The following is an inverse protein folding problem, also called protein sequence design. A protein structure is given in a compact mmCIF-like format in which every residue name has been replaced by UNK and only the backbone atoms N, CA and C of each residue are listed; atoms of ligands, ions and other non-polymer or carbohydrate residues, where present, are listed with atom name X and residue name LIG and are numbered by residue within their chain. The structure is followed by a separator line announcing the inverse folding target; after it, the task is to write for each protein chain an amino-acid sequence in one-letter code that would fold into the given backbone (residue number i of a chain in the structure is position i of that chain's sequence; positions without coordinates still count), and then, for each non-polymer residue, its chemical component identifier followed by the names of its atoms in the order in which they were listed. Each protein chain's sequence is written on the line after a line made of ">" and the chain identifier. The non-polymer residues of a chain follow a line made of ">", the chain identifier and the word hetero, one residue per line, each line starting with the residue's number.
data_IF_319333683657
#
_entry.id   IF_319333683657
#
_cell.length_a   1.000
_cell.length_b   1.000
_cell.length_c   1.000
_cell.angle_alpha   90.00
_cell.angle_beta   90.00
_cell.angle_gamma   90.00
#
_symmetry.space_group_name_H-M   'P 1'
#
loop_
_entity.id
_entity.type
_entity.pdbx_description
1 polymer ?
#
# COMPACT_ATOMS: atom_id res chain seq x y z
N UNK A 1 -3.90 -2.80 26.54
CA UNK A 1 -3.60 -2.33 25.10
C UNK A 1 -2.57 -0.88 25.11
N UNK A 2 -1.82 -0.11 24.51
CA UNK A 2 -1.51 1.01 24.50
C UNK A 2 -2.01 1.32 23.05
N UNK A 3 -2.91 2.86 22.76
CA UNK A 3 -3.20 3.16 21.71
C UNK A 3 -2.11 3.80 20.87
N UNK A 4 -2.11 3.04 20.25
CA UNK A 4 -0.38 4.08 19.12
C UNK A 4 -1.33 4.72 18.56
N UNK A 5 -0.92 6.36 18.40
CA UNK A 5 -1.35 7.25 17.60
C UNK A 5 -0.26 7.66 15.94
N UNK A 6 -0.90 7.60 14.96
CA UNK A 6 -0.26 8.05 13.94
C UNK A 6 -1.02 8.91 13.14
N UNK A 7 -0.02 10.27 12.70
CA UNK A 7 -0.40 10.92 11.97
C UNK A 7 -0.63 10.52 10.71
N UNK A 8 -1.91 11.14 9.90
CA UNK A 8 -2.09 10.16 8.34
C UNK A 8 -2.10 11.55 7.61
N UNK A 9 -1.88 12.10 6.50
CA UNK A 9 -2.28 12.76 5.17
C UNK A 9 -2.00 12.45 3.98
N UNK A 10 -3.61 12.73 3.52
CA UNK A 10 -3.92 12.73 2.03
C UNK A 10 -3.46 13.75 1.28
N UNK A 11 -2.61 13.31 0.48
CA UNK A 11 -2.14 14.14 -0.64
C UNK A 11 -3.11 14.92 -1.40
N UNK A 12 -2.48 15.92 -1.30
CA UNK A 12 -3.73 17.56 -2.20
C UNK A 12 -4.48 16.23 -3.89
N UNK A 13 -5.81 16.40 -3.72
CA UNK A 13 -5.96 15.54 -5.29
C UNK A 13 -6.48 14.25 -4.87
N UNK A 14 -5.99 13.40 -4.18
CA UNK A 14 -6.91 12.43 -3.71
C UNK A 14 -7.33 12.34 -2.91
N UNK A 15 -8.65 13.17 -2.39
CA UNK A 15 -9.67 13.08 -1.59
C UNK A 15 -10.66 11.85 -2.20
N UNK A 16 -11.38 11.54 -3.03
CA UNK A 16 -11.96 10.64 -3.56
C UNK A 16 -11.46 9.28 -3.02
N UNK A 17 -10.56 9.00 -2.32
CA UNK A 17 -9.59 7.73 -1.52
C UNK A 17 -9.95 8.33 -0.57
N UNK A 18 -10.42 6.93 0.34
CA UNK A 18 -10.62 7.31 1.60
C UNK A 18 -9.21 6.77 2.10
N UNK A 19 -9.34 7.28 3.63
CA UNK A 19 -8.00 7.21 4.80
C UNK A 19 -7.74 5.51 4.61
N UNK A 20 -7.08 4.91 5.02
CA UNK A 20 -6.94 3.64 5.62
C UNK A 20 -7.12 3.37 7.15
N UNK A 21 -8.45 2.04 7.13
CA UNK A 21 -8.59 1.86 8.41
C UNK A 21 -8.94 0.03 7.86
N UNK A 22 -9.30 -0.30 9.52
CA UNK A 22 -9.69 -1.63 9.74
C UNK A 22 -10.81 -1.88 9.19
N UNK A 23 -10.95 -3.16 8.59
CA UNK A 23 -12.32 -3.76 8.27
C UNK A 23 -13.12 -4.71 9.06
N UNK A 24 -12.75 -4.90 10.15
CA UNK A 24 -13.13 -5.41 11.31
C UNK A 24 -12.10 -5.52 12.26
N UNK A 25 -13.13 -5.41 13.84
CA UNK A 25 -12.21 -5.43 14.92
C UNK A 25 -11.24 -6.11 15.23
N UNK A 26 -11.27 -7.47 14.59
CA UNK A 26 -10.03 -7.85 14.70
C UNK A 26 -8.84 -7.96 13.33
N UNK A 27 -8.88 -7.25 12.91
CA UNK A 27 -8.33 -6.81 11.48
C UNK A 27 -6.99 -6.70 11.60
N UNK A 28 -5.57 -7.08 11.56
CA UNK A 28 -4.14 -7.08 11.63
C UNK A 28 -3.82 -5.50 10.91
N UNK A 29 -4.63 -5.49 9.77
CA UNK A 29 -3.74 -4.66 8.73
C UNK A 29 -5.19 -3.75 8.00
N UNK A 30 -4.69 -2.69 7.08
CA UNK A 30 -5.63 -1.50 6.73
C UNK A 30 -4.90 -1.94 5.02
N UNK A 31 -6.01 -1.72 4.17
CA UNK A 31 -6.25 -1.95 2.99
C UNK A 31 -5.25 -0.30 2.45
N UNK A 32 -4.83 -0.37 1.27
CA UNK A 32 -3.92 1.08 0.81
C UNK A 32 -4.49 0.85 -0.40
N UNK A 33 -4.84 2.21 -1.05
CA UNK A 33 -5.69 2.18 -2.58
C UNK A 33 -4.65 3.27 -3.35
N UNK A 34 -5.04 2.60 -4.68
CA UNK A 34 -4.07 2.92 -5.33
C UNK A 34 -4.41 4.42 -5.91
N UNK A 35 -3.48 4.98 -5.71
CA UNK A 35 -3.99 6.49 -6.23
C UNK A 35 -3.13 7.13 -7.43
N UNK A 36 -4.40 6.49 -8.56
CA UNK A 36 -3.52 6.72 -9.90
C UNK A 36 -4.66 7.35 -10.43
N UNK A 37 -4.71 8.27 -11.53
CA UNK A 37 -5.28 9.34 -12.70
C UNK A 37 -6.22 8.55 -13.32
N UNK A 38 -5.46 7.60 -14.36
CA UNK A 38 -5.77 6.82 -15.35
C UNK A 38 -4.89 5.24 -14.86
N UNK A 39 -5.97 4.11 -15.44
CA UNK A 39 -5.36 3.08 -15.35
C UNK A 39 -4.15 2.69 -15.74
N UNK A 40 -3.24 1.56 -14.81
CA UNK A 40 -1.75 1.28 -15.29
C UNK A 40 -2.06 -0.13 -15.28
N UNK A 41 -1.81 -0.46 -16.28
CA UNK A 41 -1.01 -1.84 -17.14
C UNK A 41 0.08 -2.08 -15.94
N UNK A 42 0.09 -3.55 -16.00
CA UNK A 42 1.16 -3.92 -14.97
C UNK A 42 1.81 -5.58 -15.67
N UNK A 43 2.12 -5.30 -16.76
CA UNK A 43 2.57 -6.28 -17.61
C UNK A 43 3.29 -7.43 -17.12
N UNK A 44 3.30 -9.03 -17.32
CA UNK A 44 3.67 -9.98 -16.45
C UNK A 44 5.75 -10.08 -16.66
N UNK A 45 5.99 -10.36 -15.44
CA UNK A 45 7.58 -9.79 -14.88
C UNK A 45 7.98 -8.63 -14.85
N UNK A 46 6.68 -7.38 -14.98
CA UNK A 46 7.04 -5.83 -14.65
C UNK A 46 6.85 -5.14 -13.49
N UNK A 47 7.82 -4.61 -13.34
CA UNK A 47 7.70 -3.99 -11.84
C UNK A 47 7.05 -2.78 -11.87
N UNK A 48 6.56 -1.92 -11.11
CA UNK A 48 5.95 -0.42 -11.31
C UNK A 48 5.78 0.11 -9.78
N UNK A 49 5.95 0.87 -9.58
CA UNK A 49 5.76 1.65 -8.45
C UNK A 49 4.44 2.64 -8.19
N UNK A 50 3.40 1.67 -7.55
CA UNK A 50 1.90 2.51 -7.88
C UNK A 50 1.74 3.39 -6.74
N UNK A 51 1.75 4.84 -6.61
CA UNK A 51 1.29 5.90 -5.71
C UNK A 51 0.09 5.20 -4.91
N UNK A 52 0.21 6.02 -3.37
CA UNK A 52 -0.82 5.44 -2.67
C UNK A 52 -1.55 7.12 -2.35
N UNK A 53 -1.19 7.66 -2.31
CA UNK A 53 -1.46 9.15 -1.59
C UNK A 53 -1.27 9.52 -0.34
N UNK A 54 -1.25 8.47 0.63
CA UNK A 54 -1.19 8.44 1.76
C UNK A 54 0.79 8.62 2.26
N UNK A 55 0.52 9.50 3.18
CA UNK A 55 1.96 9.94 3.74
C UNK A 55 1.58 9.73 5.58
N UNK A 56 2.57 8.66 6.38
CA UNK A 56 2.38 8.93 7.81
C UNK A 56 3.54 9.44 8.69
N UNK A 57 3.62 9.53 9.75
CA UNK A 57 4.00 9.94 10.50
C UNK A 57 4.17 8.99 11.75
N UNK A 58 4.84 7.83 12.49
CA UNK A 58 4.93 7.07 13.17
C UNK A 58 6.00 7.36 14.29
N UNK A 59 5.51 7.16 15.73
CA UNK A 59 6.13 7.28 16.83
C UNK A 59 7.42 6.76 16.40
N UNK A 60 8.70 7.08 17.40
CA UNK A 60 9.80 6.56 17.28
C UNK A 60 9.79 5.19 17.97
N UNK A 61 10.47 4.52 17.58
CA UNK A 61 10.41 2.64 18.04
C UNK A 61 9.14 1.93 17.41
N UNK A 62 8.82 2.26 16.28
CA UNK A 62 7.99 1.63 15.47
C UNK A 62 8.28 1.37 14.15
N UNK A 63 7.81 0.43 13.32
CA UNK A 63 7.81 0.52 11.70
C UNK A 63 6.33 0.42 11.36
N UNK A 64 5.85 0.69 10.38
CA UNK A 64 4.93 0.36 9.68
C UNK A 64 5.17 -0.66 8.55
N UNK A 65 4.44 -1.95 8.13
CA UNK A 65 4.76 -3.00 7.00
C UNK A 65 3.82 -2.82 6.16
N UNK A 66 4.01 -2.89 4.35
CA UNK A 66 3.49 -2.78 3.30
C UNK A 66 3.65 -4.39 2.79
N UNK A 67 2.68 -5.61 2.93
CA UNK A 67 2.21 -6.46 2.48
C UNK A 67 1.22 -6.65 1.39
N UNK A 68 1.36 -7.80 0.80
CA UNK A 68 0.40 -8.28 -0.59
C UNK A 68 -0.66 -8.74 0.14
N UNK A 69 -1.70 -8.09 -0.50
CA UNK A 69 -3.16 -9.40 -0.83
C UNK A 69 -3.22 -10.40 -0.46
N UNK A 70 -3.28 -11.08 0.04
CA UNK A 70 -3.66 -12.85 -0.56
C UNK A 70 -4.23 -13.18 -1.72
N UNK A 71 -5.70 -12.27 -1.75
CA UNK A 71 -6.22 -12.39 -2.75
C UNK A 71 -6.10 -12.07 -4.22
N UNK A 72 -5.42 -11.08 -4.31
CA UNK A 72 -4.53 -10.70 -5.81
C UNK A 72 -3.92 -11.47 -5.62
N UNK A 73 -2.92 -11.86 -5.00
CA UNK A 73 -1.91 -12.61 -5.01
C UNK A 73 -2.01 -14.26 -5.81
N UNK A 74 -2.89 -14.75 -5.09
CA UNK A 74 -4.00 -15.99 -5.58
C UNK A 74 -4.29 -15.83 -6.78
N UNK A 75 -5.15 -14.77 -6.83
CA UNK A 75 -6.07 -14.66 -7.76
C UNK A 75 -5.10 -14.40 -9.13
N UNK A 76 -4.40 -13.48 -9.01
CA UNK A 76 -3.88 -12.52 -10.18
C UNK A 76 -1.98 -13.12 -10.35
N UNK A 77 -1.98 -13.33 -9.20
CA UNK A 77 -0.24 -13.08 -9.22
C UNK A 77 0.72 -12.35 -9.23
N UNK A 78 -0.33 -10.97 -7.89
CA UNK A 78 0.44 -10.07 -7.66
C UNK A 78 1.35 -9.91 -6.20
N UNK A 79 2.26 -9.35 -6.31
CA UNK A 79 3.33 -9.53 -5.01
C UNK A 79 4.13 -7.67 -5.00
N UNK A 80 4.70 -7.48 -4.18
CA UNK A 80 5.39 -6.61 -3.61
C UNK A 80 6.67 -7.22 -4.21
N UNK A 81 7.74 -6.37 -4.68
CA UNK A 81 9.29 -6.71 -4.67
C UNK A 81 10.28 -7.12 -3.74
N UNK A 82 9.78 -6.00 -2.57
CA UNK A 82 10.44 -5.56 -1.19
C UNK A 82 8.85 -6.14 -0.05
N UNK A 83 8.61 -7.08 -0.33
CA UNK A 83 7.53 -7.68 0.89
C UNK A 83 8.64 -8.24 1.77
N UNK A 84 8.19 -8.17 3.00
CA UNK A 84 7.25 -6.87 3.52
C UNK A 84 8.07 -5.70 3.65
N UNK A 85 7.63 -4.54 2.99
CA UNK A 85 8.14 -3.25 2.48
C UNK A 85 8.15 -2.75 4.11
N UNK A 86 9.20 -2.16 4.56
CA UNK A 86 9.43 -1.62 5.79
C UNK A 86 9.06 0.39 5.50
N UNK A 87 8.46 0.95 6.58
CA UNK A 87 8.02 2.36 6.47
C UNK A 87 9.20 2.74 7.96
N UNK A 88 9.83 3.38 7.70
CA UNK A 88 10.57 3.71 9.06
C UNK A 88 10.20 5.05 10.00
N UNK A 89 10.24 5.37 11.16
CA UNK A 89 9.87 6.65 11.87
C UNK A 89 10.32 7.85 11.28
N UNK A 90 11.08 7.89 11.02
CA UNK A 90 11.56 8.84 10.68
C UNK A 90 11.19 9.26 8.69
N UNK A 91 10.53 8.49 8.01
CA UNK A 91 10.27 8.41 6.81
C UNK A 91 8.65 9.13 6.83
N UNK A 92 9.03 10.57 5.67
CA UNK A 92 7.86 11.50 5.39
C UNK A 92 7.27 11.30 4.48
N UNK A 93 7.77 10.53 3.08
CA UNK A 93 7.56 10.43 1.84
C UNK A 93 6.22 9.80 1.61
N UNK A 94 5.95 9.94 0.65
CA UNK A 94 4.62 9.13 -0.34
C UNK A 94 4.62 7.60 0.15
N UNK A 95 3.83 6.81 0.71
CA UNK A 95 3.70 5.41 0.80
C UNK A 95 3.71 4.75 -0.87
N UNK A 96 4.50 4.88 -1.53
CA UNK A 96 4.57 3.73 -2.55
C UNK A 96 4.66 2.09 -2.62
N UNK A 97 3.99 1.97 -3.47
CA UNK A 97 3.57 0.46 -3.75
C UNK A 97 4.31 -0.43 -4.72
N UNK A 98 5.45 -0.99 -4.46
CA UNK A 98 6.58 -1.78 -5.47
C UNK A 98 5.71 -2.86 -5.98
N UNK A 99 4.85 -3.02 -6.71
CA UNK A 99 3.79 -3.84 -7.41
C UNK A 99 4.63 -4.85 -8.27
N UNK A 100 5.00 -6.24 -8.28
CA UNK A 100 5.21 -7.13 -9.37
C UNK A 100 4.32 -8.11 -9.77
N UNK A 101 3.88 -8.00 -11.10
CA UNK A 101 2.84 -9.16 -11.81
C UNK A 101 3.51 -10.46 -12.07
N UNK A 102 3.29 -11.52 -11.06
CA UNK A 102 4.12 -12.80 -11.69
C UNK A 102 3.18 -13.53 -12.18
N UNK A 103 1.69 -12.74 -12.52
CA UNK A 103 0.49 -13.84 -13.11
C UNK A 103 0.40 -13.99 -15.04
N UNK A 104 0.06 -14.62 -15.33
CA UNK A 104 0.00 -14.90 -16.67
C UNK A 104 -0.50 -13.85 -17.44
N UNK A 105 -1.65 -13.26 -17.03
CA UNK A 105 -2.09 -11.90 -17.70
C UNK A 105 -1.63 -10.56 -17.19
N UNK A 106 -2.01 -9.44 -17.84
CA UNK A 106 -1.38 -8.20 -18.29
C UNK A 106 -2.53 -7.54 -16.80
N UNK A 107 -2.73 -6.83 -15.78
CA UNK A 107 -2.91 -6.78 -14.87
C UNK A 107 -3.48 -4.83 -14.48
N UNK A 108 -4.43 -4.55 -14.52
CA UNK A 108 -5.24 -3.19 -14.84
C UNK A 108 -5.09 -2.95 -13.48
N UNK A 109 -4.31 -2.06 -12.85
CA UNK A 109 -4.48 -0.90 -11.43
C UNK A 109 -5.54 -0.05 -11.45
#
# INVERSE_FOLDING_TARGET
>A
MNTIKIKVMRKPGCEDLPLPRYMSEAASGMDLYAAVNTSVLVERSEIKLIPTGIHIELPRGYEAQVRPRSGLALKHGLTLVNTPGTIDSDYRGEIGIILCNLGKDTFTV
#
